data_IF_322438742993
#
_entry.id   IF_322438742993
#
_cell.length_a   1.000
_cell.length_b   1.000
_cell.length_c   1.000
_cell.angle_alpha   90.00
_cell.angle_beta   90.00
_cell.angle_gamma   90.00
#
_symmetry.space_group_name_H-M   'P 1'
#
loop_
_entity.id
_entity.type
_entity.pdbx_description
1 polymer ?
#
# COMPACT_ATOMS: atom_id res chain seq x y z
N UNK A 1 -9.84 10.64 -21.05
CA UNK A 1 -11.82 11.10 -20.72
C UNK A 1 -11.98 10.55 -20.25
N UNK A 2 -11.51 9.78 -19.16
CA UNK A 2 -11.96 8.96 -18.04
C UNK A 2 -11.44 9.75 -16.87
N UNK A 3 -10.65 11.20 -16.93
CA UNK A 3 -10.05 11.73 -16.18
C UNK A 3 -10.97 12.82 -15.32
N UNK A 4 -11.73 13.24 -15.20
CA UNK A 4 -12.63 14.09 -14.52
C UNK A 4 -14.35 13.92 -15.30
N UNK A 5 -14.62 13.66 -14.01
CA UNK A 5 -16.39 14.09 -14.18
C UNK A 5 -16.97 14.84 -13.39
N UNK A 6 -18.12 15.97 -13.99
CA UNK A 6 -18.37 16.98 -13.65
C UNK A 6 -17.87 18.18 -13.40
N UNK A 7 -15.91 17.90 -13.73
CA UNK A 7 -15.16 18.41 -13.34
C UNK A 7 -14.32 18.22 -11.90
N UNK A 8 -14.77 17.04 -11.34
CA UNK A 8 -14.20 16.40 -10.48
C UNK A 8 -13.28 15.55 -10.80
N UNK A 9 -11.57 14.69 -10.02
CA UNK A 9 -11.08 14.20 -10.73
C UNK A 9 -12.51 12.67 -10.56
N UNK A 10 -12.32 11.98 -11.66
CA UNK A 10 -12.96 10.26 -11.76
C UNK A 10 -12.60 9.48 -11.04
N UNK A 11 -11.79 9.35 -10.73
CA UNK A 11 -10.57 8.70 -9.47
C UNK A 11 -11.42 8.37 -8.21
N UNK A 12 -11.56 8.83 -7.38
CA UNK A 12 -12.36 8.99 -6.10
C UNK A 12 -13.81 8.49 -6.31
N UNK A 13 -14.46 8.98 -7.38
CA UNK A 13 -15.80 8.45 -7.55
C UNK A 13 -15.54 6.98 -8.12
N UNK A 14 -15.33 6.61 -9.12
CA UNK A 14 -14.87 5.38 -9.56
C UNK A 14 -14.33 4.36 -8.76
N UNK A 15 -13.43 4.45 -7.85
CA UNK A 15 -12.99 3.26 -6.71
C UNK A 15 -14.29 3.23 -5.40
N UNK A 16 -15.41 3.89 -5.32
CA UNK A 16 -16.43 3.31 -4.63
C UNK A 16 -17.02 2.01 -5.13
N UNK A 17 -16.55 1.58 -6.85
CA UNK A 17 -17.00 0.57 -7.28
C UNK A 17 -16.49 -0.77 -6.05
N UNK A 18 -15.14 -1.12 -6.72
CA UNK A 18 -14.30 -1.87 -6.43
C UNK A 18 -13.86 -2.35 -4.87
N UNK A 19 -13.95 -1.38 -4.09
CA UNK A 19 -14.03 -1.46 -3.09
C UNK A 19 -15.60 -2.11 -1.92
N UNK A 20 -16.47 -1.27 -2.82
CA UNK A 20 -18.10 -2.43 -2.36
C UNK A 20 -18.19 -4.16 -2.97
N UNK A 21 -17.74 -3.74 -4.27
CA UNK A 21 -18.47 -5.19 -5.12
C UNK A 21 -16.95 -6.19 -5.14
N UNK A 22 -15.79 -5.91 -5.35
CA UNK A 22 -14.72 -7.29 -5.18
C UNK A 22 -15.21 -7.69 -3.80
N UNK A 23 -15.08 -6.97 -2.42
CA UNK A 23 -15.58 -7.79 -0.81
C UNK A 23 -16.89 -8.17 -1.00
N UNK A 24 -17.87 -7.56 -1.53
CA UNK A 24 -19.28 -8.36 -1.58
C UNK A 24 -19.36 -9.95 -2.73
N UNK A 25 -18.70 -9.52 -3.69
CA UNK A 25 -18.81 -10.93 -4.39
C UNK A 25 -17.93 -12.02 -3.93
N UNK A 26 -16.95 -11.77 -3.24
CA UNK A 26 -15.34 -12.25 -2.65
C UNK A 26 -16.73 -13.14 -1.33
N UNK A 27 -17.11 -12.41 -0.71
CA UNK A 27 -18.33 -13.32 0.50
C UNK A 27 -18.64 -14.23 -0.16
N UNK A 28 -20.10 -13.41 -0.92
CA UNK A 28 -21.25 -14.66 -1.72
C UNK A 28 -20.54 -15.12 -2.00
N UNK A 29 -19.35 -15.62 -2.83
CA UNK A 29 -18.97 -16.88 -3.47
C UNK A 29 -19.11 -18.24 -2.43
N UNK A 30 -17.71 -17.31 -1.21
CA UNK A 30 -17.71 -18.01 -0.03
C UNK A 30 -18.80 -18.67 0.41
N UNK A 31 -19.68 -17.64 0.66
CA UNK A 31 -20.89 -17.98 1.23
C UNK A 31 -21.65 -19.43 0.57
N UNK A 32 -21.87 -18.86 -0.78
CA UNK A 32 -22.03 -20.04 -1.50
C UNK A 32 -21.40 -21.56 -2.08
N UNK A 33 -19.56 -21.22 -1.73
CA UNK A 33 -19.10 -22.90 -1.43
C UNK A 33 -19.57 -23.58 -0.35
N UNK A 34 -19.76 -22.88 0.64
CA UNK A 34 -20.18 -23.45 2.06
C UNK A 34 -21.66 -23.30 2.33
N UNK A 35 -22.60 -22.91 1.55
CA UNK A 35 -23.96 -23.26 1.48
C UNK A 35 -24.59 -23.68 0.36
N UNK A 36 -24.49 -24.67 -0.31
CA UNK A 36 -25.10 -25.14 -1.65
C UNK A 36 -26.59 -25.11 -1.69
N UNK A 37 -27.38 -25.19 -0.87
CA UNK A 37 -28.50 -24.67 -1.04
C UNK A 37 -28.98 -23.25 -1.38
N UNK A 38 -28.52 -22.29 -1.44
CA UNK A 38 -28.67 -21.02 -1.46
C UNK A 38 -28.29 -20.56 -3.28
N UNK A 39 -26.77 -21.74 -3.39
CA UNK A 39 -27.20 -21.51 -5.08
C UNK A 39 -28.07 -21.32 -6.04
N UNK A 40 -29.16 -22.05 -6.33
CA UNK A 40 -29.94 -21.68 -7.23
C UNK A 40 -30.58 -20.59 -7.39
N UNK A 41 -30.91 -19.66 -5.57
CA UNK A 41 -31.67 -18.63 -5.97
C UNK A 41 -30.41 -17.28 -6.12
N UNK A 42 -29.20 -17.48 -5.73
CA UNK A 42 -28.32 -16.18 -5.90
C UNK A 42 -26.98 -16.10 -6.61
N UNK A 43 -26.83 -17.57 -7.35
CA UNK A 43 -25.74 -17.75 -8.56
C UNK A 43 -25.63 -16.67 -9.43
N UNK A 44 -27.43 -16.84 -10.28
CA UNK A 44 -27.21 -15.38 -11.47
C UNK A 44 -27.07 -14.19 -10.43
N UNK A 45 -27.24 -13.23 -9.45
CA UNK A 45 -26.77 -12.37 -8.73
C UNK A 45 -25.73 -12.13 -8.60
N UNK A 46 -24.96 -13.23 -7.76
CA UNK A 46 -23.63 -13.41 -7.55
C UNK A 46 -22.57 -13.03 -8.97
N UNK A 47 -23.16 -14.01 -10.03
CA UNK A 47 -22.38 -13.89 -11.39
C UNK A 47 -22.00 -11.89 -11.45
N UNK A 48 -23.63 -11.39 -11.85
CA UNK A 48 -23.27 -10.21 -11.98
C UNK A 48 -22.69 -9.35 -11.70
N UNK A 49 -22.10 -9.80 -10.02
CA UNK A 49 -22.16 -8.65 -9.08
C UNK A 49 -20.03 -9.34 -9.17
N UNK A 50 -19.88 -10.45 -9.62
CA UNK A 50 -18.46 -10.92 -10.34
C UNK A 50 -18.12 -9.97 -10.89
N UNK A 51 -18.50 -10.01 -12.42
CA UNK A 51 -18.56 -9.10 -13.37
C UNK A 51 -18.45 -7.91 -13.39
N UNK A 52 -19.02 -7.37 -12.67
CA UNK A 52 -19.90 -6.08 -12.04
C UNK A 52 -18.28 -5.30 -11.57
N UNK A 53 -17.65 -6.57 -10.43
CA UNK A 53 -16.74 -6.28 -9.27
C UNK A 53 -15.25 -6.17 -10.65
N UNK A 54 -15.28 -6.78 -11.32
CA UNK A 54 -14.01 -6.78 -11.81
C UNK A 54 -13.78 -5.90 -13.22
N UNK A 55 -15.27 -5.60 -13.98
CA UNK A 55 -15.39 -4.32 -14.52
C UNK A 55 -14.91 -2.71 -13.80
N UNK A 56 -15.31 -2.62 -12.66
CA UNK A 56 -15.10 -1.60 -11.38
C UNK A 56 -13.61 -1.37 -11.33
N UNK A 57 -12.75 -3.09 -10.76
CA UNK A 57 -11.57 -2.78 -10.55
C UNK A 57 -10.70 -2.32 -11.82
N UNK A 58 -10.81 -2.70 -13.10
CA UNK A 58 -10.34 -2.27 -13.98
C UNK A 58 -10.44 -1.21 -14.19
N UNK A 59 -11.57 0.16 -13.99
CA UNK A 59 -11.92 1.40 -14.29
C UNK A 59 -10.75 1.92 -13.45
N UNK A 60 -11.39 1.34 -12.02
CA UNK A 60 -10.53 2.05 -10.88
C UNK A 60 -9.07 2.35 -11.17
N UNK A 61 -8.18 0.90 -11.53
CA UNK A 61 -7.06 0.93 -11.82
C UNK A 61 -6.42 1.86 -13.07
N UNK A 62 -7.00 1.93 -14.24
CA UNK A 62 -7.00 2.99 -15.09
C UNK A 62 -6.77 4.00 -15.35
N UNK A 63 -8.21 4.39 -14.05
CA UNK A 63 -8.30 5.84 -13.70
C UNK A 63 -7.23 6.44 -12.34
N UNK A 64 -6.55 5.43 -11.49
CA UNK A 64 -5.92 5.94 -10.88
C UNK A 64 -4.60 5.80 -11.40
N UNK A 65 -4.19 5.50 -12.23
CA UNK A 65 -2.86 5.38 -12.93
C UNK A 65 -2.59 6.91 -13.73
N UNK A 66 -4.00 6.75 -14.04
CA UNK A 66 -3.96 8.76 -14.93
C UNK A 66 -3.77 9.90 -14.17
N UNK A 67 -4.47 9.55 -12.42
CA UNK A 67 -4.69 10.29 -11.61
C UNK A 67 -2.98 10.66 -10.90
N UNK A 68 -2.17 9.37 -10.65
CA UNK A 68 -1.33 9.14 -10.26
C UNK A 68 0.04 10.07 -11.11
N UNK A 69 -0.05 9.85 -11.99
CA UNK A 69 0.39 11.06 -12.72
C UNK A 69 0.86 12.19 -12.65
N UNK A 70 -0.68 12.68 -11.99
CA UNK A 70 -0.71 14.37 -11.98
C UNK A 70 -0.17 14.86 -10.52
N UNK A 71 -0.86 13.81 -9.67
CA UNK A 71 -0.86 14.45 -8.40
C UNK A 71 0.45 13.43 -7.04
N UNK A 72 1.21 12.15 -8.01
CA UNK A 72 2.13 11.62 -7.33
C UNK A 72 1.78 11.14 -6.03
N UNK A 73 1.32 9.69 -6.60
CA UNK A 73 0.31 9.06 -5.74
C UNK A 73 1.64 8.02 -5.19
N UNK A 74 1.29 7.44 -4.01
CA UNK A 74 2.52 6.74 -3.53
C UNK A 74 2.48 4.93 -4.41
N UNK A 75 3.98 4.64 -5.26
CA UNK A 75 4.14 3.45 -5.83
C UNK A 75 3.18 2.28 -5.19
N UNK A 76 3.17 2.07 -3.82
CA UNK A 76 2.28 0.92 -3.12
C UNK A 76 0.71 0.81 -3.55
N UNK A 77 -0.03 2.16 -3.87
CA UNK A 77 -1.09 2.36 -4.00
C UNK A 77 -1.64 1.70 -5.16
N UNK A 78 -0.65 2.02 -6.34
CA UNK A 78 -0.82 2.18 -7.90
C UNK A 78 -0.58 0.44 -8.24
N UNK A 79 0.42 -0.28 -7.52
CA UNK A 79 0.81 -1.52 -7.90
C UNK A 79 0.13 -2.46 -6.88
N UNK A 80 -0.71 -1.80 -6.05
CA UNK A 80 -1.96 -2.88 -5.35
C UNK A 80 -3.47 -2.90 -5.88
N UNK A 81 -3.46 -1.77 -6.70
CA UNK A 81 -4.97 -1.20 -7.27
C UNK A 81 -4.74 -2.20 -8.64
N UNK A 82 -3.79 -2.15 -9.67
CA UNK A 82 -3.09 -2.98 -10.85
C UNK A 82 -3.54 -4.52 -10.02
N UNK A 83 -2.88 -4.80 -9.59
CA UNK A 83 -3.38 -6.27 -8.71
C UNK A 83 -4.85 -6.57 -8.21
N UNK A 84 -5.15 -5.96 -7.81
CA UNK A 84 -6.79 -5.91 -7.74
C UNK A 84 -7.80 -5.90 -8.74
N UNK A 85 -7.08 -5.19 -9.71
CA UNK A 85 -8.25 -5.34 -11.20
C UNK A 85 -7.76 -6.59 -11.77
N UNK A 86 -6.35 -7.05 -11.85
CA UNK A 86 -5.84 -8.85 -12.60
C UNK A 86 -6.76 -9.49 -11.42
N UNK A 87 -6.71 -9.67 -10.24
CA UNK A 87 -7.11 -10.59 -9.45
C UNK A 87 -8.83 -10.77 -10.02
N UNK A 88 -9.23 -9.69 -9.67
CA UNK A 88 -10.73 -9.34 -9.49
C UNK A 88 -11.21 -9.79 -11.24
N UNK A 89 -10.69 -9.51 -12.34
CA UNK A 89 -10.73 -10.71 -13.52
C UNK A 89 -10.59 -12.11 -12.80
N UNK A 90 -9.74 -12.45 -12.41
CA UNK A 90 -9.47 -14.20 -12.13
C UNK A 90 -10.59 -14.44 -11.65
N UNK A 91 -11.28 -13.82 -10.43
CA UNK A 91 -12.05 -13.70 -9.28
C UNK A 91 -13.09 -14.28 -10.61
N UNK A 92 -13.79 -13.34 -11.56
CA UNK A 92 -15.08 -13.43 -12.50
C UNK A 92 -14.92 -14.44 -12.93
N UNK A 93 -13.55 -15.02 -13.51
CA UNK A 93 -13.65 -16.29 -14.56
C UNK A 93 -13.24 -17.52 -13.80
N UNK A 94 -12.53 -17.22 -12.27
CA UNK A 94 -12.85 -18.77 -11.94
C UNK A 94 -14.20 -19.32 -10.90
N UNK A 95 -15.01 -17.64 -10.23
CA UNK A 95 -15.83 -18.01 -10.05
C UNK A 95 -17.16 -18.52 -10.83
N UNK A 96 -17.49 -17.57 -11.68
CA UNK A 96 -18.29 -18.09 -13.31
C UNK A 96 -18.15 -19.30 -13.96
N UNK A 97 -16.78 -19.37 -13.76
CA UNK A 97 -16.67 -20.87 -13.94
C UNK A 97 -17.17 -22.24 -13.57
N UNK A 98 -16.89 -21.72 -12.08
CA UNK A 98 -17.34 -23.00 -10.97
C UNK A 98 -19.01 -22.73 -10.81
N UNK A 99 -19.99 -21.32 -10.96
CA UNK A 99 -21.17 -21.58 -11.13
C UNK A 99 -21.72 -22.04 -12.10
N UNK A 100 -21.05 -21.86 -13.44
CA UNK A 100 -21.46 -22.85 -14.73
C UNK A 100 -21.48 -23.93 -14.69
N UNK A 101 -20.42 -24.98 -13.93
CA UNK A 101 -20.31 -26.18 -13.46
C UNK A 101 -21.22 -26.73 -12.15
N UNK A 102 -21.50 -25.91 -11.53
CA UNK A 102 -22.90 -26.09 -10.37
C UNK A 102 -24.03 -26.80 -10.94
N UNK A 103 -24.10 -25.67 -12.01
CA UNK A 103 -25.58 -25.69 -12.89
C UNK A 103 -25.78 -26.95 -13.66
N UNK A 104 -24.25 -27.49 -14.10
CA UNK A 104 -24.67 -28.81 -15.12
C UNK A 104 -23.94 -29.92 -14.40
N UNK A 105 -23.38 -30.17 -13.31
CA UNK A 105 -23.13 -31.29 -12.82
C UNK A 105 -23.99 -31.47 -12.00
N UNK A 106 -24.79 -32.28 -11.74
CA UNK A 106 -25.64 -33.03 -10.70
C UNK A 106 -24.97 -33.85 -9.58
N UNK A 107 -23.95 -34.35 -9.95
CA UNK A 107 -23.33 -35.17 -8.63
C UNK A 107 -21.86 -34.48 -8.60
N UNK A 108 -21.03 -34.30 -7.26
CA UNK A 108 -20.18 -33.52 -7.03
C UNK A 108 -18.66 -34.37 -7.69
N UNK A 109 -18.07 -33.80 -9.06
CA UNK A 109 -17.18 -33.74 -9.90
C UNK A 109 -15.30 -33.54 -9.17
N UNK A 110 -14.06 -33.97 -9.32
CA UNK A 110 -13.41 -33.84 -9.26
C UNK A 110 -12.90 -32.13 -9.60
N UNK A 111 -13.44 -31.71 -11.02
CA UNK A 111 -13.60 -30.55 -11.18
C UNK A 111 -13.95 -29.60 -10.57
N UNK A 112 -15.47 -29.65 -10.11
CA UNK A 112 -16.32 -28.27 -9.50
C UNK A 112 -15.62 -28.55 -7.77
N UNK A 113 -14.58 -29.55 -7.68
CA UNK A 113 -14.17 -29.28 -6.33
C UNK A 113 -12.69 -28.63 -6.24
N UNK A 114 -11.95 -29.13 -7.36
CA UNK A 114 -11.03 -28.01 -7.48
C UNK A 114 -10.94 -26.33 -7.75
N UNK A 115 -12.27 -26.45 -9.01
CA UNK A 115 -12.78 -25.15 -9.26
C UNK A 115 -13.21 -24.30 -8.46
N UNK A 116 -13.85 -25.22 -7.21
CA UNK A 116 -13.81 -24.12 -6.09
C UNK A 116 -13.11 -23.77 -4.90
N UNK A 117 -12.13 -24.56 -5.06
CA UNK A 117 -11.01 -24.74 -3.94
C UNK A 117 -10.37 -22.94 -4.87
N UNK A 118 -10.01 -23.17 -6.17
CA UNK A 118 -9.07 -22.30 -6.75
C UNK A 118 -9.88 -20.91 -6.56
N UNK A 119 -11.53 -20.72 -6.79
CA UNK A 119 -12.33 -19.65 -6.92
C UNK A 119 -12.34 -18.98 -5.35
N UNK A 120 -11.98 -19.64 -4.33
CA UNK A 120 -12.20 -19.63 -2.79
C UNK A 120 -10.65 -18.99 -2.34
N UNK A 121 -9.68 -19.59 -3.07
CA UNK A 121 -8.45 -18.79 -2.71
C UNK A 121 -8.43 -17.38 -3.22
N UNK A 122 -8.34 -17.39 -4.61
CA UNK A 122 -8.86 -15.89 -5.29
C UNK A 122 -9.58 -14.94 -4.46
N UNK A 123 -10.86 -15.21 -4.16
CA UNK A 123 -11.78 -14.48 -2.82
C UNK A 123 -10.82 -14.38 -1.93
N UNK A 124 -10.30 -14.61 -1.30
CA UNK A 124 -9.03 -14.46 -0.29
C UNK A 124 -8.47 -13.51 -0.32
N UNK A 125 -7.63 -13.89 -1.25
CA UNK A 125 -6.67 -13.19 -2.49
C UNK A 125 -7.44 -11.26 -2.87
N UNK A 126 -8.53 -11.15 -3.05
CA UNK A 126 -9.22 -10.29 -3.73
C UNK A 126 -9.36 -9.43 -2.29
N UNK A 127 -9.98 -9.75 -1.35
CA UNK A 127 -10.40 -9.26 0.23
C UNK A 127 -9.15 -8.69 0.85
N UNK A 128 -8.18 -9.67 0.60
CA UNK A 128 -6.96 -8.79 1.10
C UNK A 128 -6.48 -7.86 0.41
N UNK A 129 -6.11 -8.12 -0.99
CA UNK A 129 -5.52 -6.72 -2.07
C UNK A 129 -6.71 -5.71 -1.95
N UNK A 130 -8.30 -5.67 -1.55
CA UNK A 130 -8.76 -4.70 -1.03
C UNK A 130 -8.46 -3.54 0.27
N UNK A 131 -8.16 -4.45 1.24
CA UNK A 131 -8.09 -3.95 2.06
C UNK A 131 -6.15 -3.18 1.84
N UNK A 132 -5.07 -3.71 1.47
CA UNK A 132 -3.68 -2.99 1.15
C UNK A 132 -4.12 -1.70 0.43
N UNK A 133 -5.29 -1.88 -0.46
CA UNK A 133 -4.94 -0.83 -1.82
C UNK A 133 -5.95 0.05 -1.16
N UNK A 134 -6.71 0.07 -0.34
CA UNK A 134 -7.64 1.04 0.26
C UNK A 134 -6.61 1.63 1.67
N UNK A 135 -6.18 0.91 2.43
CA UNK A 135 -4.70 1.31 3.22
C UNK A 135 -3.93 2.24 2.91
N UNK A 136 -3.36 2.01 1.68
CA UNK A 136 -2.44 2.74 1.33
C UNK A 136 -2.92 3.96 0.26
N UNK A 137 -3.65 4.34 -0.08
CA UNK A 137 -4.43 5.41 -0.44
C UNK A 137 -5.00 6.05 0.72
N UNK A 138 -5.68 6.03 1.68
CA UNK A 138 -6.35 6.05 2.94
C UNK A 138 -5.00 6.79 3.68
N UNK A 139 -3.78 6.42 3.75
CA UNK A 139 -2.79 7.20 4.54
C UNK A 139 -2.23 8.17 3.35
N UNK A 140 -1.96 7.53 1.82
CA UNK A 140 -1.50 8.80 0.99
C UNK A 140 -2.91 9.65 1.26
N UNK A 141 -4.03 10.12 1.22
CA UNK A 141 -4.99 10.98 1.31
C UNK A 141 -5.03 12.07 2.88
N UNK A 142 -4.75 10.74 3.92
CA UNK A 142 -5.41 11.49 5.02
C UNK A 142 -3.72 11.74 5.69
N UNK A 143 -2.56 11.42 5.54
CA UNK A 143 -1.54 11.58 5.99
C UNK A 143 -1.76 13.08 6.92
N UNK A 144 -1.72 14.19 6.25
CA UNK A 144 -1.89 15.26 6.78
C UNK A 144 -3.21 15.72 7.82
N UNK A 145 -3.64 14.95 7.63
CA UNK A 145 -5.34 15.13 8.57
C UNK A 145 -5.50 14.19 9.60
N UNK A 146 -4.51 13.36 9.84
CA UNK A 146 -4.47 12.47 11.10
C UNK A 146 -3.24 13.70 11.92
N UNK A 147 -3.57 14.25 12.72
CA UNK A 147 -2.61 14.43 13.86
C UNK A 147 -2.25 13.20 14.23
N UNK A 148 -1.11 12.66 14.49
CA UNK A 148 -0.51 12.05 14.75
C UNK A 148 -0.59 11.60 16.19
N UNK A 149 -1.38 10.41 17.16
CA UNK A 149 -1.82 10.18 18.30
C UNK A 149 -0.44 10.14 19.04
N UNK A 150 0.58 10.82 18.88
CA UNK A 150 1.85 10.86 19.50
C UNK A 150 1.61 12.50 20.13
N UNK A 151 0.79 12.62 21.13
CA UNK A 151 0.74 14.40 21.52
C UNK A 151 2.17 14.36 22.39
N UNK A 152 2.94 14.84 21.64
CA UNK A 152 4.34 15.67 21.64
C UNK A 152 4.47 16.24 20.54
N UNK A 153 5.18 17.46 20.13
CA UNK A 153 6.01 17.78 19.05
C UNK A 153 7.41 16.68 18.56
N UNK A 154 7.28 16.32 17.94
CA UNK A 154 8.88 15.90 17.48
C UNK A 154 9.92 16.38 18.64
N UNK A 155 10.60 15.22 19.43
CA UNK A 155 11.55 15.61 20.62
C UNK A 155 12.54 16.76 20.02
N UNK A 156 12.78 17.95 20.51
CA UNK A 156 13.64 19.09 20.17
C UNK A 156 14.80 18.76 20.82
N UNK A 157 15.90 18.46 20.15
CA UNK A 157 17.39 18.21 20.83
C UNK A 157 18.11 19.58 20.89
N UNK A 158 18.83 19.57 21.73
CA UNK A 158 20.04 21.01 21.14
C UNK A 158 21.47 20.04 20.44
N UNK A 159 22.48 20.56 20.19
CA UNK A 159 23.27 20.26 19.68
C UNK A 159 24.81 19.72 20.83
N UNK A 160 24.18 20.21 21.87
CA UNK A 160 24.78 19.41 23.37
C UNK A 160 24.30 18.35 23.90
N UNK A 161 22.81 17.74 22.85
CA UNK A 161 22.41 16.68 23.38
C UNK A 161 23.02 15.58 22.44
N UNK A 162 23.52 16.07 21.50
CA UNK A 162 23.64 15.34 19.99
C UNK A 162 24.86 15.23 20.48
N UNK A 163 25.65 15.77 21.06
CA UNK A 163 27.49 15.49 21.36
C UNK A 163 27.61 15.19 22.73
N UNK A 164 26.48 14.50 23.33
CA UNK A 164 26.49 13.16 24.49
C UNK A 164 26.36 11.94 23.72
N UNK A 165 26.46 12.12 22.19
CA UNK A 165 26.16 10.90 21.55
C UNK A 165 27.20 10.89 20.17
N UNK A 166 28.53 10.59 21.16
CA UNK A 166 30.04 10.42 20.23
C UNK A 166 31.08 9.57 19.57
N UNK A 167 30.12 8.76 19.69
CA UNK A 167 30.80 6.89 20.28
C UNK A 167 30.16 6.12 19.08
N UNK A 168 30.73 4.57 18.74
CA UNK A 168 30.14 3.83 17.78
C UNK A 168 28.90 3.55 18.23
N UNK A 169 29.21 3.13 19.58
CA UNK A 169 27.86 2.68 20.17
C UNK A 169 26.64 3.07 20.62
N UNK A 170 27.16 4.58 20.34
CA UNK A 170 25.96 5.74 20.36
C UNK A 170 26.33 7.02 19.75
N UNK A 171 25.49 6.69 17.94
CA UNK A 171 25.98 8.13 16.99
C UNK A 171 24.98 8.53 16.95
N UNK A 172 24.75 10.05 16.99
CA UNK A 172 24.07 10.89 16.64
C UNK A 172 24.72 11.82 15.83
N UNK A 173 23.97 12.33 14.28
CA UNK A 173 24.53 13.73 13.71
C UNK A 173 23.21 14.84 13.97
N UNK A 174 23.65 15.88 13.94
CA UNK A 174 22.89 16.74 13.72
C UNK A 174 23.18 16.93 11.77
N UNK A 175 21.52 17.26 10.85
CA UNK A 175 21.74 17.50 9.80
C UNK A 175 20.72 18.55 9.22
N UNK A 176 20.77 19.19 8.71
CA UNK A 176 19.98 21.27 8.50
C UNK A 176 19.40 20.66 10.03
N UNK A 177 17.57 20.87 9.85
CA UNK A 177 16.70 20.82 10.66
C UNK A 177 16.57 19.52 11.56
N UNK A 178 17.48 18.50 11.59
CA UNK A 178 17.14 17.18 12.07
C UNK A 178 17.78 16.57 12.74
N UNK A 179 17.90 15.84 13.95
CA UNK A 179 18.74 14.96 14.49
C UNK A 179 18.59 13.07 14.49
N UNK A 180 19.53 12.46 14.34
CA UNK A 180 19.30 11.37 13.63
C UNK A 180 20.33 10.29 14.25
N UNK A 181 19.94 9.21 14.65
CA UNK A 181 20.74 8.44 15.11
C UNK A 181 21.21 7.51 14.25
N UNK A 182 22.56 7.19 13.99
CA UNK A 182 23.39 6.83 13.06
C UNK A 182 23.78 5.32 13.75
N UNK A 183 23.72 4.97 14.98
CA UNK A 183 24.25 3.70 15.57
C UNK A 183 24.44 2.36 14.49
N UNK A 184 23.08 2.31 14.33
CA UNK A 184 22.73 0.96 13.54
C UNK A 184 22.97 1.11 12.11
N UNK A 185 23.52 2.17 11.55
CA UNK A 185 23.75 2.59 10.04
C UNK A 185 24.99 2.54 9.73
N UNK A 186 26.15 2.59 10.77
CA UNK A 186 27.55 2.79 10.81
C UNK A 186 28.05 1.63 9.24
N UNK A 187 27.82 0.62 9.74
CA UNK A 187 28.42 -0.79 9.06
C UNK A 187 28.05 -0.37 7.86
N UNK A 188 27.07 -0.02 7.28
CA UNK A 188 26.15 -0.10 6.16
C UNK A 188 26.36 1.12 5.28
N UNK A 189 27.03 2.13 5.78
CA UNK A 189 26.98 3.03 4.81
C UNK A 189 28.16 2.62 3.87
N UNK A 190 27.54 3.12 2.41
CA UNK A 190 28.05 2.63 0.64
C UNK A 190 29.36 3.69 1.11
N UNK A 191 29.86 4.98 2.24
CA UNK A 191 31.45 5.74 1.83
C UNK A 191 32.46 4.65 2.88
N UNK A 192 31.89 3.72 3.65
CA UNK A 192 32.37 3.37 4.49
C UNK A 192 32.07 3.66 5.91
N UNK A 193 32.05 3.22 7.17
CA UNK A 193 32.20 2.86 8.28
C UNK A 193 32.89 4.58 9.17
N UNK A 194 34.20 5.25 8.57
CA UNK A 194 35.03 6.04 9.14
C UNK A 194 34.35 7.09 8.82
N UNK A 195 33.22 7.18 7.79
CA UNK A 195 32.50 8.59 7.16
C UNK A 195 31.72 8.83 8.35
N UNK A 196 31.25 7.90 8.86
CA UNK A 196 29.63 8.58 10.07
C UNK A 196 30.80 8.40 11.09
N UNK A 197 31.73 7.75 11.99
CA UNK A 197 32.22 7.33 12.75
C UNK A 197 32.76 8.95 13.39
N UNK A 198 33.35 10.05 12.07
CA UNK A 198 33.85 11.06 12.10
C UNK A 198 33.03 12.15 12.37
N UNK A 199 31.51 11.97 12.34
CA UNK A 199 30.73 12.63 12.35
C UNK A 199 29.27 12.54 13.73
N UNK A 200 29.91 11.49 14.78
CA UNK A 200 29.08 11.43 15.90
C UNK A 200 29.18 12.83 16.60
N UNK A 201 28.15 12.80 17.05
CA UNK A 201 28.27 13.99 17.83
C UNK A 201 28.19 15.35 17.85
N UNK A 202 27.99 15.68 16.21
CA UNK A 202 28.44 16.73 15.52
C UNK A 202 27.47 17.40 15.14
N UNK A 203 27.16 18.65 14.33
CA UNK A 203 26.51 18.54 12.89
C UNK A 203 26.95 18.63 12.25
N UNK A 204 26.33 17.47 10.78
CA UNK A 204 26.86 17.21 9.99
C UNK A 204 26.24 17.78 8.44
N UNK A 205 25.55 18.67 8.33
CA UNK A 205 24.62 18.94 7.44
C UNK A 205 25.95 19.82 6.63
N UNK A 206 26.94 20.29 6.73
CA UNK A 206 28.19 20.83 5.89
C UNK A 206 28.43 19.57 5.00
N UNK A 207 28.90 18.24 5.87
CA UNK A 207 29.33 17.50 5.27
C UNK A 207 28.73 16.47 4.74
N UNK A 208 27.51 16.05 5.00
CA UNK A 208 26.10 15.59 4.00
C UNK A 208 26.02 15.96 2.70
N UNK A 209 25.66 17.45 2.65
CA UNK A 209 25.35 18.29 1.76
C UNK A 209 26.70 18.15 0.82
N UNK A 210 27.55 18.67 1.20
CA UNK A 210 29.09 18.46 0.12
C UNK A 210 28.88 16.84 -0.69
N UNK A 211 28.92 16.35 -0.21
CA UNK A 211 28.86 14.49 -0.77
C UNK A 211 27.14 14.12 -0.99
N UNK A 212 26.68 14.81 -1.06
CA UNK A 212 24.94 13.90 -1.22
C UNK A 212 24.00 15.10 -1.86
N UNK A 213 24.83 16.23 -2.46
CA UNK A 213 23.80 17.45 -2.88
C UNK A 213 23.21 16.87 -4.42
N UNK A 214 24.02 16.01 -4.57
CA UNK A 214 23.71 15.35 -6.58
C UNK A 214 22.55 14.46 -6.39
N UNK A 215 22.17 13.80 -4.99
CA UNK A 215 21.22 12.33 -5.32
C UNK A 215 20.20 12.72 -4.13
N UNK A 216 19.26 12.11 -4.29
CA UNK A 216 17.39 12.34 -3.37
C UNK A 216 17.95 11.32 -2.54
N UNK A 217 18.48 10.20 -3.06
CA UNK A 217 18.10 8.77 -2.26
C UNK A 217 19.47 8.38 -1.23
N UNK A 218 20.08 9.46 -0.65
CA UNK A 218 21.08 9.72 0.15
C UNK A 218 20.22 10.62 1.70
N UNK A 219 19.12 11.32 1.10
CA UNK A 219 18.32 12.05 1.69
C UNK A 219 16.87 11.25 2.43
N UNK A 220 16.11 10.49 1.55
CA UNK A 220 14.96 9.59 1.91
C UNK A 220 15.72 8.68 2.78
N UNK A 221 17.16 7.96 2.80
CA UNK A 221 17.50 6.94 3.39
C UNK A 221 17.72 7.79 4.87
N UNK A 222 18.79 8.89 4.90
CA UNK A 222 18.83 9.57 6.07
C UNK A 222 17.58 9.53 7.10
N UNK A 223 16.16 10.06 6.32
CA UNK A 223 14.83 10.25 7.04
C UNK A 223 14.49 9.22 7.94
N UNK A 224 15.09 7.94 7.61
CA UNK A 224 14.98 6.51 8.21
C UNK A 224 15.04 6.69 9.50
N UNK A 225 16.20 7.22 9.79
CA UNK A 225 17.13 7.39 11.36
C UNK A 225 17.03 8.66 12.15
N UNK A 226 15.55 9.16 11.44
CA UNK A 226 15.41 10.74 12.19
C UNK A 226 15.13 10.50 13.83
N UNK A 227 15.50 10.97 14.69
CA UNK A 227 14.85 10.79 15.75
C UNK A 227 14.21 12.56 16.69
N UNK A 228 14.69 13.61 15.90
CA UNK A 228 13.96 14.50 16.15
C UNK A 228 14.45 15.79 15.76
N UNK A 229 13.69 17.13 16.22
CA UNK A 229 13.71 17.78 15.76
C UNK A 229 15.43 18.96 16.08
N UNK A 230 16.25 19.72 15.46
CA UNK A 230 17.38 20.16 16.11
C UNK A 230 16.66 21.94 16.94
N UNK A 231 16.76 21.90 17.78
CA UNK A 231 16.73 23.59 18.02
C UNK A 231 17.99 24.39 17.98
N UNK A 232 17.61 24.81 17.26
CA UNK A 232 18.70 26.35 16.34
C UNK A 232 18.92 27.29 17.53
#
# INVERSE_FOLDING_TARGET
MLDSFLGLPAHPLIVHAPVVLVPLASLGLLVLLLRPAWRPRYAGLLLVGLVAAALGAIAAAVSGNAFAERVGLPVSHQSYGTALAAVSVALAVAGGSWLWLVRREREASPRLTTLGWTAGAVSLIAIVLVGLTGHSGATAAWASATPSSSGTGSPSFTLGDVAGHATQDSCWAAVDDGVYDLTGWIDRHPGGQARILALCGTDATAAFQDQHDSDDRPQEQLAQFRIGDLLG
#
